data_IF_423763438013
#
_entry.id   IF_423763438013
#
_cell.length_a   1.000
_cell.length_b   1.000
_cell.length_c   1.000
_cell.angle_alpha   90.00
_cell.angle_beta   90.00
_cell.angle_gamma   90.00
#
_symmetry.space_group_name_H-M   'P 1'
#
loop_
_entity.id
_entity.type
_entity.pdbx_description
1 polymer ?
#
# COMPACT_ATOMS: atom_id res chain seq x y z
N UNK A 1 -9.20 20.73 -12.09
CA UNK A 1 -7.93 21.03 -12.60
C UNK A 1 -7.39 19.72 -12.16
N UNK A 2 -7.18 19.50 -13.24
CA UNK A 2 -6.43 17.50 -13.75
C UNK A 2 -4.80 17.85 -12.89
N UNK A 3 -4.71 16.79 -11.75
CA UNK A 3 -3.24 16.59 -11.55
C UNK A 3 -2.25 16.69 -13.26
N UNK A 4 -1.11 17.44 -12.77
CA UNK A 4 -0.18 17.46 -13.63
C UNK A 4 1.23 16.42 -13.50
N UNK A 5 1.85 15.62 -14.70
CA UNK A 5 2.95 15.05 -13.75
C UNK A 5 2.94 14.03 -12.72
N UNK A 6 1.53 13.50 -12.89
CA UNK A 6 1.07 11.70 -12.11
C UNK A 6 0.44 11.07 -13.11
N UNK A 7 0.52 10.03 -12.90
CA UNK A 7 -0.42 9.09 -13.98
C UNK A 7 -1.32 8.50 -12.83
N UNK A 8 -2.40 8.60 -13.65
CA UNK A 8 -3.83 7.77 -12.92
C UNK A 8 -4.24 6.16 -12.99
N UNK A 9 -4.53 6.08 -11.90
CA UNK A 9 -4.77 4.78 -12.52
C UNK A 9 -6.40 4.29 -11.31
N UNK A 10 -7.01 3.21 -12.42
CA UNK A 10 -8.96 2.85 -11.73
C UNK A 10 -8.46 1.94 -10.65
N UNK A 11 -7.36 1.31 -10.24
CA UNK A 11 -7.81 0.40 -9.33
C UNK A 11 -5.90 0.12 -8.98
N UNK A 12 -5.69 -1.02 -7.73
CA UNK A 12 -4.45 -0.96 -7.57
C UNK A 12 -3.50 -1.25 -8.36
N UNK A 13 -3.78 -2.91 -8.75
CA UNK A 13 -3.32 -3.40 -9.30
C UNK A 13 -2.37 -2.83 -10.81
N UNK A 14 -3.12 -2.06 -11.68
CA UNK A 14 -2.60 -1.51 -12.12
C UNK A 14 -1.65 -0.42 -12.38
N UNK A 15 -1.81 0.06 -10.60
CA UNK A 15 -0.85 1.04 -10.33
C UNK A 15 0.60 0.01 -9.47
N UNK A 16 0.35 -0.80 -9.01
CA UNK A 16 1.61 -1.46 -8.50
C UNK A 16 2.51 -2.40 -9.78
N UNK A 17 1.98 -2.94 -11.01
CA UNK A 17 2.49 -2.99 -12.16
C UNK A 17 3.31 -2.29 -12.88
N UNK A 18 3.52 -0.76 -11.97
CA UNK A 18 4.42 0.42 -13.06
C UNK A 18 5.46 0.25 -12.71
N UNK A 19 6.13 -0.33 -14.24
CA UNK A 19 7.82 -0.41 -14.12
C UNK A 19 8.31 1.03 -13.76
N UNK A 20 9.32 0.56 -12.56
CA UNK A 20 9.91 1.13 -11.76
C UNK A 20 9.32 1.72 -10.73
N UNK A 21 8.37 1.31 -10.54
CA UNK A 21 7.65 1.73 -8.81
C UNK A 21 8.09 1.18 -7.76
N UNK A 22 8.74 1.93 -6.70
CA UNK A 22 9.79 1.39 -5.33
C UNK A 22 8.38 1.06 -4.35
N UNK A 23 8.18 2.06 -4.18
CA UNK A 23 7.08 2.72 -2.76
C UNK A 23 5.67 2.76 -3.53
N UNK A 24 4.69 2.87 -1.81
CA UNK A 24 3.60 3.55 -1.84
C UNK A 24 3.37 4.13 -0.70
N UNK A 25 2.22 4.61 -0.76
CA UNK A 25 1.54 5.34 0.48
C UNK A 25 0.23 5.01 0.29
N UNK A 26 -0.25 4.58 1.39
CA UNK A 26 -2.00 3.70 1.50
C UNK A 26 -2.15 5.26 2.24
N UNK A 27 -3.11 6.12 2.15
CA UNK A 27 -4.05 7.49 2.23
C UNK A 27 -5.80 6.35 2.42
N UNK A 28 -6.10 4.97 1.82
CA UNK A 28 -7.57 4.86 1.62
C UNK A 28 -8.52 4.66 2.71
N UNK A 29 -9.40 4.21 2.95
CA UNK A 29 -10.28 3.72 4.16
C UNK A 29 -9.53 2.66 4.86
N UNK A 30 -8.79 2.42 6.49
CA UNK A 30 -8.52 1.78 7.10
C UNK A 30 -9.19 0.48 6.95
N UNK A 31 -9.88 -0.06 6.52
CA UNK A 31 -10.43 -1.27 5.89
C UNK A 31 -9.43 -2.07 5.04
N UNK A 32 -8.50 -1.48 4.10
CA UNK A 32 -7.91 -1.76 2.94
C UNK A 32 -6.50 -1.04 3.27
N UNK A 33 -5.90 -0.81 4.00
CA UNK A 33 -4.82 -0.47 4.71
C UNK A 33 -4.10 -2.21 4.70
N UNK A 34 -4.64 -2.99 5.00
CA UNK A 34 -3.85 -4.39 5.29
C UNK A 34 -3.59 -4.88 3.77
N UNK A 35 -5.04 -5.19 3.46
CA UNK A 35 -4.81 -5.76 1.38
C UNK A 35 -3.85 -5.30 0.55
N UNK A 36 -4.10 -3.75 0.70
CA UNK A 36 -3.50 -3.31 0.12
C UNK A 36 -1.88 -3.27 0.36
N UNK A 37 -1.13 -3.37 1.82
CA UNK A 37 -0.19 -3.65 2.12
C UNK A 37 0.54 -4.71 1.67
N UNK A 38 -0.57 -6.20 1.38
CA UNK A 38 -0.15 -7.21 1.19
C UNK A 38 0.34 -7.33 -0.10
N UNK A 39 -0.57 -6.65 -1.07
CA UNK A 39 -0.46 -6.48 -2.27
C UNK A 39 0.77 -6.28 -2.70
N UNK A 40 0.98 -4.91 -2.33
CA UNK A 40 2.50 -4.49 -2.56
C UNK A 40 3.20 -5.05 -2.25
N UNK A 41 3.73 -5.88 -0.82
CA UNK A 41 4.75 -6.51 -0.84
C UNK A 41 4.65 -7.65 -1.28
N UNK A 42 4.05 -8.22 -2.08
CA UNK A 42 4.29 -9.10 -2.74
C UNK A 42 4.67 -8.87 -4.45
N UNK A 43 4.25 -7.47 -4.36
CA UNK A 43 5.12 -6.74 -5.83
C UNK A 43 6.73 -6.55 -5.06
N UNK A 44 6.79 -6.96 -3.60
CA UNK A 44 8.46 -5.99 -3.33
C UNK A 44 8.60 -4.30 -2.97
N UNK A 45 7.36 -3.80 -3.06
CA UNK A 45 7.49 -2.44 -2.90
C UNK A 45 7.29 -2.02 -1.64
N UNK A 46 8.44 -1.32 -1.45
CA UNK A 46 7.64 -0.38 0.17
C UNK A 46 7.08 0.41 0.47
N UNK A 47 6.14 0.11 1.61
CA UNK A 47 4.67 1.06 1.58
C UNK A 47 4.93 1.42 3.11
N UNK A 48 4.10 2.37 3.30
CA UNK A 48 3.71 3.50 4.33
C UNK A 48 2.41 3.53 4.44
N UNK A 49 1.37 3.62 5.43
CA UNK A 49 0.07 3.54 5.20
C UNK A 49 -0.34 4.62 6.03
N UNK A 50 -1.25 5.61 6.11
CA UNK A 50 -1.65 6.06 7.20
C UNK A 50 -2.12 5.28 8.64
N UNK A 51 -2.45 6.28 9.73
CA UNK A 51 -2.70 5.36 10.76
C UNK A 51 -4.38 5.57 10.76
N UNK A 52 -5.16 4.12 11.67
CA UNK A 52 -4.69 3.01 11.83
C UNK A 52 -4.23 2.15 11.18
N UNK A 53 -3.10 1.10 11.21
CA UNK A 53 -3.25 0.15 9.87
C UNK A 53 -4.43 -0.71 10.24
N UNK A 54 -5.20 -1.11 10.80
CA UNK A 54 -6.38 -1.74 11.11
C UNK A 54 -6.85 -1.69 12.22
N UNK A 55 -8.14 -2.21 12.53
CA UNK A 55 -9.19 -2.13 13.47
C UNK A 55 -9.26 -2.96 14.54
N UNK A 56 -8.13 -3.97 14.29
CA UNK A 56 -7.31 -5.07 15.75
C UNK A 56 -6.05 -5.00 16.16
N UNK A 57 -5.54 -5.00 17.25
CA UNK A 57 -4.16 -5.29 17.49
C UNK A 57 -3.28 -6.28 16.50
N UNK A 58 -4.36 -7.53 16.44
CA UNK A 58 -3.81 -8.67 15.89
C UNK A 58 -3.29 -8.57 14.37
N UNK A 59 -4.03 -7.45 13.99
CA UNK A 59 -3.71 -7.41 12.31
C UNK A 59 -2.69 -6.09 12.48
N UNK A 60 -2.14 -5.78 13.44
CA UNK A 60 -1.31 -4.68 13.26
C UNK A 60 -0.29 -5.64 13.64
N UNK A 61 -0.10 -6.31 14.13
CA UNK A 61 1.29 -7.51 14.64
C UNK A 61 1.78 -7.99 13.23
N UNK A 62 0.89 -8.85 12.93
CA UNK A 62 1.17 -9.25 11.90
C UNK A 62 2.14 -8.74 10.33
N UNK A 63 1.36 -7.51 10.27
CA UNK A 63 2.21 -6.88 9.11
C UNK A 63 3.24 -6.38 9.46
N UNK A 64 3.79 -6.35 10.29
CA UNK A 64 4.60 -5.43 10.88
C UNK A 64 6.24 -6.85 11.40
N UNK A 65 5.82 -7.82 10.46
CA UNK A 65 6.46 -8.73 10.32
C UNK A 65 6.73 -9.37 9.14
N UNK A 66 6.26 -8.99 7.82
CA UNK A 66 6.45 -8.98 6.55
C UNK A 66 7.72 -7.70 6.14
N UNK A 67 8.19 -7.13 7.24
CA UNK A 67 8.97 -6.19 6.87
C UNK A 67 10.62 -6.61 7.63
N UNK A 68 11.07 -7.40 7.77
CA UNK A 68 11.76 -7.95 7.87
C UNK A 68 13.12 -8.10 6.81
N UNK A 69 14.38 -7.99 6.11
CA UNK A 69 14.85 -7.75 4.86
C UNK A 69 15.09 -9.11 4.52
#
# INVERSE_FOLDING_TARGET
>A
MAPRGVSIFGTLEAMIETPGLEAIVIASNTVFHVPQSIAAFEQGLHVLYEKPIGFSSATEMENGKAISP
#
